data_IF_130938998545
#
_entry.id   IF_130938998545
#
_cell.length_a   1.000
_cell.length_b   1.000
_cell.length_c   1.000
_cell.angle_alpha   90.00
_cell.angle_beta   90.00
_cell.angle_gamma   90.00
#
_symmetry.space_group_name_H-M   'P 1'
#
loop_
_entity.id
_entity.type
_entity.pdbx_description
1 polymer ?
#
# COMPACT_ATOMS: atom_id res chain seq x y z
N UNK A 1 23.14 -13.59 37.25
CA UNK A 1 21.97 -13.83 37.10
C UNK A 1 21.00 -13.00 36.72
N UNK A 2 20.48 -12.69 35.46
CA UNK A 2 19.64 -14.10 34.41
C UNK A 2 19.67 -12.97 33.06
N UNK A 3 20.47 -13.52 32.29
CA UNK A 3 20.84 -13.68 30.92
C UNK A 3 20.05 -14.71 29.87
N UNK A 4 19.18 -15.65 30.84
CA UNK A 4 18.26 -16.24 29.63
C UNK A 4 16.66 -15.40 29.94
N UNK A 5 16.08 -15.30 28.24
CA UNK A 5 14.94 -14.80 27.62
C UNK A 5 14.86 -14.47 27.11
N UNK A 6 15.52 -14.32 26.06
CA UNK A 6 14.69 -14.39 24.11
C UNK A 6 15.24 -15.47 23.75
N UNK A 7 14.43 -16.95 24.21
CA UNK A 7 14.28 -18.00 23.03
C UNK A 7 13.01 -17.52 21.62
N UNK A 8 14.59 -17.15 20.64
CA UNK A 8 14.11 -16.84 19.57
C UNK A 8 12.83 -17.73 19.13
N UNK A 9 11.60 -17.07 18.44
CA UNK A 9 11.43 -18.42 18.04
C UNK A 9 11.32 -18.64 16.33
N UNK A 10 11.97 -19.52 16.22
CA UNK A 10 12.43 -20.10 15.10
C UNK A 10 11.35 -20.92 14.65
N UNK A 11 10.69 -20.46 13.95
CA UNK A 11 9.72 -21.21 13.06
C UNK A 11 10.20 -22.02 11.71
N UNK A 12 10.66 -22.96 11.54
CA UNK A 12 10.56 -23.92 10.71
C UNK A 12 9.71 -24.34 9.91
N UNK A 13 9.21 -24.01 8.66
CA UNK A 13 8.44 -24.24 7.68
C UNK A 13 8.12 -25.73 7.59
N UNK A 14 8.06 -26.59 8.20
CA UNK A 14 7.82 -27.71 8.15
C UNK A 14 6.61 -28.03 7.11
N UNK A 15 6.84 -29.01 5.69
CA UNK A 15 5.96 -28.75 4.99
C UNK A 15 4.37 -30.47 5.36
N UNK A 16 4.16 -29.21 5.93
CA UNK A 16 2.86 -30.25 6.80
C UNK A 16 1.68 -29.54 6.90
N UNK A 17 0.72 -29.32 6.31
CA UNK A 17 -0.88 -29.02 5.84
C UNK A 17 -1.30 -29.11 7.43
N UNK A 18 -1.19 -28.39 8.49
CA UNK A 18 -1.53 -28.01 9.30
C UNK A 18 -2.77 -26.92 8.82
N UNK A 19 -4.07 -27.45 8.69
CA UNK A 19 -5.44 -26.61 7.79
C UNK A 19 -5.80 -25.88 10.00
N UNK A 20 -4.69 -24.94 10.42
CA UNK A 20 -4.77 -24.54 11.38
C UNK A 20 -4.46 -22.84 11.03
N UNK A 21 -3.79 -22.44 10.09
CA UNK A 21 -4.29 -20.86 9.83
C UNK A 21 -5.36 -20.55 9.41
N UNK A 22 -5.93 -19.30 9.43
CA UNK A 22 -7.15 -18.76 9.07
C UNK A 22 -7.01 -19.11 7.61
N UNK A 23 -8.24 -19.36 6.91
CA UNK A 23 -7.97 -19.61 5.68
C UNK A 23 -7.56 -18.34 4.92
N UNK A 24 -7.96 -17.34 5.57
CA UNK A 24 -7.72 -16.00 4.48
C UNK A 24 -5.94 -15.96 4.35
N UNK A 25 -5.17 -16.34 5.62
CA UNK A 25 -3.52 -16.43 5.79
C UNK A 25 -3.30 -16.73 4.58
N UNK A 26 -3.42 -18.44 4.60
CA UNK A 26 -3.11 -18.98 3.26
C UNK A 26 -3.47 -18.59 2.09
N UNK A 27 -4.82 -17.66 1.68
CA UNK A 27 -5.02 -17.16 0.35
C UNK A 27 -4.37 -15.98 0.15
N UNK A 28 -3.96 -15.34 1.14
CA UNK A 28 -3.45 -14.01 1.04
C UNK A 28 -2.14 -14.59 0.06
N UNK A 29 -1.06 -15.43 1.19
CA UNK A 29 0.12 -15.67 1.14
C UNK A 29 0.38 -16.49 -0.47
N UNK A 30 -0.74 -17.52 -0.76
CA UNK A 30 -0.91 -17.98 -2.10
C UNK A 30 -0.95 -16.42 -3.65
N UNK A 31 -1.97 -16.24 -3.47
CA UNK A 31 -1.90 -14.55 -4.01
C UNK A 31 -0.87 -14.20 -4.18
N UNK A 32 0.16 -13.37 -3.22
CA UNK A 32 1.35 -13.22 -2.97
C UNK A 32 1.73 -13.53 -3.88
N UNK A 33 2.35 -15.04 -4.61
CA UNK A 33 2.72 -15.79 -5.25
C UNK A 33 2.89 -15.95 -6.49
N UNK A 34 1.19 -15.80 -6.91
CA UNK A 34 0.43 -15.45 -7.85
C UNK A 34 1.20 -13.95 -8.75
N UNK A 35 0.85 -13.07 -8.02
CA UNK A 35 1.70 -11.89 -7.70
C UNK A 35 2.83 -12.11 -8.84
N UNK A 36 4.02 -12.52 -7.55
CA UNK A 36 5.09 -12.88 -7.76
C UNK A 36 6.06 -13.56 -9.27
N UNK A 37 4.43 -14.41 -9.97
CA UNK A 37 4.70 -15.23 -10.83
C UNK A 37 4.17 -14.34 -12.02
N UNK A 38 3.21 -13.44 -11.77
CA UNK A 38 3.03 -12.50 -13.19
C UNK A 38 3.87 -11.74 -13.18
N UNK A 39 4.56 -11.00 -12.42
CA UNK A 39 5.58 -9.71 -12.56
C UNK A 39 6.74 -10.81 -13.50
N UNK A 40 7.24 -11.87 -12.76
CA UNK A 40 8.56 -12.56 -13.26
C UNK A 40 8.14 -13.63 -14.83
N UNK A 41 6.93 -13.85 -15.14
CA UNK A 41 6.46 -14.44 -16.05
C UNK A 41 5.65 -13.46 -17.34
N UNK A 42 5.42 -12.78 -16.77
CA UNK A 42 4.48 -12.13 -17.96
C UNK A 42 5.36 -11.25 -18.90
N UNK A 43 5.26 -11.96 -20.25
CA UNK A 43 5.46 -11.41 -21.29
C UNK A 43 4.65 -10.91 -22.33
N UNK A 44 5.21 -9.67 -23.40
CA UNK A 44 4.37 -9.42 -24.55
C UNK A 44 4.45 -10.08 -25.47
N UNK A 45 3.50 -9.91 -26.67
CA UNK A 45 3.87 -10.90 -27.83
C UNK A 45 4.94 -10.68 -28.36
N UNK A 46 6.27 -10.10 -28.17
CA UNK A 46 6.98 -9.49 -28.81
C UNK A 46 8.49 -10.12 -27.84
N UNK A 47 7.95 -10.91 -26.72
CA UNK A 47 9.04 -11.86 -26.25
C UNK A 47 9.59 -11.18 -24.62
N UNK A 48 9.13 -9.98 -24.65
CA UNK A 48 9.65 -8.58 -23.84
C UNK A 48 8.90 -8.64 -22.19
N UNK A 49 9.56 -8.72 -21.39
CA UNK A 49 9.41 -8.89 -20.02
C UNK A 49 9.23 -7.59 -19.67
N UNK A 50 7.83 -6.94 -19.56
CA UNK A 50 7.63 -5.49 -19.61
C UNK A 50 8.13 -4.85 -18.57
N UNK A 51 7.31 -5.72 -17.37
CA UNK A 51 6.96 -5.15 -16.29
C UNK A 51 8.46 -5.97 -15.34
N UNK A 52 9.23 -6.45 -15.63
CA UNK A 52 10.31 -6.85 -14.82
C UNK A 52 11.65 -5.96 -15.58
N UNK A 53 11.39 -5.53 -16.75
CA UNK A 53 12.84 -4.77 -17.10
C UNK A 53 12.09 -3.66 -17.29
N UNK A 54 11.01 -3.11 -16.78
CA UNK A 54 10.78 -1.59 -16.49
C UNK A 54 11.31 -1.32 -15.04
N UNK A 55 10.52 -2.57 -13.97
CA UNK A 55 11.07 -2.43 -12.48
C UNK A 55 12.43 -2.22 -12.60
N UNK A 56 13.08 -3.13 -13.24
CA UNK A 56 14.76 -2.47 -12.94
C UNK A 56 15.53 -1.22 -13.13
N UNK A 57 14.67 -1.23 -14.36
CA UNK A 57 15.53 0.30 -15.27
C UNK A 57 14.79 1.44 -14.13
N UNK A 58 13.47 1.38 -13.72
CA UNK A 58 12.88 2.23 -12.59
C UNK A 58 13.67 2.55 -10.76
N UNK A 59 14.07 0.93 -10.77
CA UNK A 59 14.86 1.20 -9.72
C UNK A 59 16.30 1.34 -9.26
N UNK A 60 17.23 1.44 -10.60
CA UNK A 60 18.41 1.74 -10.57
C UNK A 60 18.29 3.65 -10.67
N UNK A 61 17.02 4.24 -11.44
CA UNK A 61 16.78 5.30 -11.91
C UNK A 61 16.11 6.19 -10.36
N UNK A 62 16.31 5.31 -9.17
CA UNK A 62 15.51 5.62 -8.20
C UNK A 62 14.45 6.07 -8.25
N UNK A 63 13.55 5.77 -8.66
CA UNK A 63 11.96 5.50 -9.10
C UNK A 63 11.66 4.31 -8.46
N UNK A 64 10.72 4.78 -7.87
CA UNK A 64 10.56 3.11 -6.37
C UNK A 64 8.24 3.35 -6.92
N UNK A 65 8.29 3.15 -8.70
CA UNK A 65 7.31 2.75 -8.59
C UNK A 65 7.29 1.85 -10.06
N UNK A 66 5.85 1.09 -10.15
CA UNK A 66 5.79 0.68 -11.49
C UNK A 66 4.48 0.80 -11.86
N UNK A 67 4.32 1.10 -13.08
CA UNK A 67 2.71 1.07 -13.47
C UNK A 67 2.04 -0.31 -14.31
N UNK A 68 1.37 -1.10 -13.73
CA UNK A 68 1.03 -2.09 -14.40
C UNK A 68 -0.57 -1.56 -15.20
N UNK A 69 -0.69 -2.52 -16.14
CA UNK A 69 -2.51 -2.88 -16.74
C UNK A 69 -3.49 -4.10 -16.24
N UNK A 70 -4.61 -3.52 -15.60
CA UNK A 70 -5.39 -4.41 -14.97
C UNK A 70 -5.52 -5.58 -16.24
N UNK A 71 -6.07 -5.08 -17.27
CA UNK A 71 -6.17 -6.13 -18.39
C UNK A 71 -5.41 -7.39 -18.95
N UNK A 72 -3.67 -6.83 -18.98
CA UNK A 72 -2.75 -7.39 -18.50
C UNK A 72 -2.45 -8.80 -17.33
N UNK A 73 -3.18 -8.69 -16.16
CA UNK A 73 -3.30 -9.22 -15.16
C UNK A 73 -4.13 -10.27 -15.75
N UNK A 74 -5.62 -9.47 -15.92
CA UNK A 74 -6.69 -10.59 -16.33
C UNK A 74 -6.63 -11.64 -17.27
N UNK A 75 -5.49 -10.91 -18.02
CA UNK A 75 -5.40 -12.24 -19.62
C UNK A 75 -3.96 -13.17 -18.78
N UNK A 76 -3.37 -12.93 -16.97
CA UNK A 76 -2.74 -14.23 -16.41
C UNK A 76 -3.58 -14.94 -15.77
N UNK A 77 -4.49 -13.93 -15.22
CA UNK A 77 -5.27 -14.70 -14.14
C UNK A 77 -6.73 -14.16 -13.77
N UNK A 78 -8.06 -14.78 -14.56
CA UNK A 78 -8.81 -13.33 -14.43
C UNK A 78 -9.23 -13.40 -12.94
N UNK A 79 -8.83 -14.71 -11.91
CA UNK A 79 -9.65 -14.88 -10.75
C UNK A 79 -8.49 -13.51 -10.27
N UNK A 80 -7.37 -13.15 -9.97
CA UNK A 80 -6.55 -12.67 -9.79
C UNK A 80 -7.08 -11.01 -9.47
N UNK A 81 -7.47 -10.58 -11.37
CA UNK A 81 -7.66 -9.65 -11.57
C UNK A 81 -9.13 -9.17 -10.59
N UNK A 82 -10.30 -9.87 -10.79
CA UNK A 82 -11.22 -10.21 -10.18
C UNK A 82 -11.35 -9.62 -8.65
N UNK A 83 -10.58 -10.43 -8.04
CA UNK A 83 -10.18 -10.20 -6.62
C UNK A 83 -9.55 -8.82 -6.28
N UNK A 84 -8.48 -7.99 -7.12
CA UNK A 84 -7.93 -6.58 -7.12
C UNK A 84 -9.44 -5.82 -7.62
N UNK A 85 -10.48 -6.31 -8.52
CA UNK A 85 -11.46 -5.35 -8.60
C UNK A 85 -11.91 -4.82 -7.46
N UNK A 86 -12.81 -6.16 -6.80
CA UNK A 86 -13.95 -6.42 -5.58
C UNK A 86 -13.46 -5.75 -4.24
N UNK A 87 -11.71 -5.87 -3.98
CA UNK A 87 -11.15 -5.67 -2.85
C UNK A 87 -9.66 -5.63 -2.80
N UNK A 88 -9.63 -3.82 -3.61
CA UNK A 88 -8.38 -3.58 -3.70
C UNK A 88 -7.64 -3.31 -2.40
N UNK A 89 -8.20 -2.58 -1.30
CA UNK A 89 -7.52 -2.63 -0.18
C UNK A 89 -7.06 -3.36 0.66
N UNK A 90 -6.74 -4.65 0.26
CA UNK A 90 -6.36 -5.96 0.75
C UNK A 90 -5.28 -6.67 -0.08
N UNK A 91 -5.61 -6.31 -1.51
CA UNK A 91 -5.02 -6.92 -2.58
C UNK A 91 -3.17 -6.19 -2.98
N UNK A 92 -3.48 -4.62 -3.26
CA UNK A 92 -2.68 -3.73 -3.45
C UNK A 92 -1.64 -3.55 -2.66
N UNK A 93 -2.24 -3.55 -1.25
CA UNK A 93 -0.27 -4.20 -0.51
C UNK A 93 0.59 -5.33 -0.24
N UNK A 94 -0.29 -6.28 -0.55
CA UNK A 94 0.48 -7.97 -1.12
C UNK A 94 1.20 -7.53 -2.15
N UNK A 95 0.25 -6.74 -3.05
CA UNK A 95 1.21 -6.76 -4.78
C UNK A 95 2.48 -5.68 -4.51
N UNK A 96 2.24 -4.92 -3.45
CA UNK A 96 3.22 -4.18 -3.36
C UNK A 96 4.51 -4.52 -2.91
N UNK A 97 3.73 -5.47 -2.02
CA UNK A 97 4.85 -6.12 -1.09
C UNK A 97 5.87 -7.47 -2.02
N UNK A 98 5.13 -7.72 -2.47
CA UNK A 98 5.41 -8.69 -4.09
C UNK A 98 6.40 -7.97 -5.39
N UNK A 99 6.09 -6.92 -5.24
CA UNK A 99 6.93 -5.71 -6.42
C UNK A 99 8.40 -5.66 -5.27
N UNK A 100 8.33 -5.51 -4.28
CA UNK A 100 9.50 -5.32 -3.84
C UNK A 100 10.42 -6.60 -3.67
N UNK A 101 9.66 -7.80 -2.90
CA UNK A 101 10.61 -8.82 -3.28
C UNK A 101 11.41 -9.25 -4.69
N UNK A 102 10.53 -9.14 -5.69
CA UNK A 102 10.79 -9.04 -6.66
C UNK A 102 12.57 -8.09 -7.74
N UNK A 103 12.14 -7.06 -7.08
CA UNK A 103 12.75 -5.84 -7.22
C UNK A 103 14.68 -5.99 -6.52
N UNK A 104 14.49 -6.95 -5.49
CA UNK A 104 15.23 -7.87 -4.46
C UNK A 104 16.09 -8.80 -5.29
N UNK A 105 15.37 -9.52 -5.70
CA UNK A 105 15.74 -10.54 -6.07
C UNK A 105 16.73 -9.96 -7.88
N UNK A 106 15.93 -8.91 -8.44
CA UNK A 106 16.75 -8.28 -9.62
C UNK A 106 17.59 -7.28 -9.92
N UNK A 107 17.79 -6.60 -8.49
CA UNK A 107 19.03 -5.72 -8.26
C UNK A 107 19.85 -6.50 -6.93
N UNK A 108 20.05 -7.33 -6.80
CA UNK A 108 21.03 -7.75 -5.96
C UNK A 108 22.53 -8.59 -7.63
N UNK A 109 23.59 -8.32 -7.46
CA UNK A 109 24.49 -7.45 -5.93
C UNK A 109 24.24 -5.95 -6.31
N UNK A 110 23.25 -5.05 -5.23
CA UNK A 110 23.52 -4.11 -4.94
C UNK A 110 25.02 -3.36 -4.48
N UNK A 111 25.15 -1.68 -5.02
CA UNK A 111 26.16 -1.65 -4.31
C UNK A 111 26.53 -1.00 -3.10
N UNK A 112 27.61 -1.06 -2.49
CA UNK A 112 27.93 -0.77 -1.25
C UNK A 112 27.38 0.58 -0.41
N UNK A 113 25.75 0.30 0.07
CA UNK A 113 25.15 1.10 1.24
C UNK A 113 23.63 1.23 1.01
N UNK A 114 23.41 0.43 -0.09
CA UNK A 114 22.07 0.10 -0.35
C UNK A 114 21.96 -1.28 -0.10
N UNK A 115 21.67 -1.95 1.24
CA UNK A 115 21.53 -3.23 1.44
C UNK A 115 20.02 -3.38 1.55
N UNK A 116 18.81 -2.53 2.00
CA UNK A 116 17.47 -2.79 2.23
C UNK A 116 16.55 -2.50 0.70
N UNK A 117 16.01 -3.02 0.57
CA UNK A 117 15.00 -2.78 -0.58
C UNK A 117 14.04 -1.79 0.05
N UNK A 118 13.67 -0.27 -0.79
CA UNK A 118 13.13 -0.01 -0.99
C UNK A 118 11.67 -0.53 -0.64
N UNK A 119 10.56 0.33 -0.90
CA UNK A 119 9.10 0.08 -0.80
C UNK A 119 8.91 0.77 -2.27
N UNK A 120 8.08 -0.39 -3.12
CA UNK A 120 7.87 -0.25 -4.52
C UNK A 120 6.18 0.50 -4.54
N UNK A 121 5.52 1.67 -5.00
CA UNK A 121 4.85 2.05 -5.72
C UNK A 121 4.00 1.23 -6.20
N UNK A 122 2.48 0.34 -6.61
CA UNK A 122 1.86 0.08 -7.46
C UNK A 122 0.63 1.14 -8.49
N UNK A 123 1.16 1.38 -9.37
CA UNK A 123 -0.02 2.66 -9.96
C UNK A 123 -1.09 1.58 -10.84
N UNK A 124 -1.98 1.45 -10.89
CA UNK A 124 -2.82 0.67 -11.75
C UNK A 124 -3.68 1.25 -12.79
N UNK A 125 -3.40 1.06 -14.23
CA UNK A 125 -4.02 1.62 -15.43
C UNK A 125 -4.95 0.08 -16.15
N UNK A 126 -6.34 1.24 -16.70
CA UNK A 126 -7.21 -0.01 -17.10
C UNK A 126 -7.23 1.14 -18.26
N UNK A 127 -7.88 0.03 -19.76
CA UNK A 127 -8.39 0.70 -20.96
C UNK A 127 -10.05 0.50 -20.54
N UNK A 128 -10.44 0.21 -19.41
CA UNK A 128 -11.89 -0.16 -19.62
C UNK A 128 -12.70 1.21 -19.40
N UNK A 129 -14.13 1.55 -20.15
CA UNK A 129 -15.03 2.23 -20.41
C UNK A 129 -14.68 3.30 -18.69
N UNK A 130 -14.69 4.69 -18.69
CA UNK A 130 -15.19 5.15 -17.65
C UNK A 130 -15.99 5.36 -17.16
N UNK A 131 -16.72 5.38 -15.51
CA UNK A 131 -18.55 5.85 -14.83
C UNK A 131 -18.40 6.85 -14.74
N UNK A 132 -19.35 7.56 -15.24
CA UNK A 132 -19.77 8.80 -14.91
C UNK A 132 -19.64 8.83 -13.34
N UNK A 133 -19.31 10.58 -12.90
CA UNK A 133 -19.63 10.44 -11.43
C UNK A 133 -20.89 10.40 -10.66
N UNK A 134 -21.97 10.92 -11.27
CA UNK A 134 -23.39 10.57 -10.82
C UNK A 134 -23.97 8.93 -10.99
N UNK A 135 -23.00 8.06 -11.97
CA UNK A 135 -23.44 6.96 -11.62
C UNK A 135 -22.87 6.26 -10.14
N UNK A 136 -21.85 6.87 -9.65
CA UNK A 136 -21.60 6.07 -8.33
C UNK A 136 -22.58 6.24 -7.20
N UNK A 137 -23.40 5.02 -6.78
CA UNK A 137 -24.09 4.56 -5.65
C UNK A 137 -23.78 3.77 -4.57
N UNK A 138 -24.33 3.71 -3.67
CA UNK A 138 -23.67 2.69 -2.84
C UNK A 138 -23.04 1.27 -2.83
N UNK A 139 -23.18 0.51 -3.73
CA UNK A 139 -22.66 -1.04 -4.79
C UNK A 139 -21.13 -0.59 -4.95
N UNK A 140 -20.42 0.66 -5.67
CA UNK A 140 -19.74 0.39 -5.69
C UNK A 140 -19.13 0.59 -4.54
N UNK A 141 -19.01 0.67 -3.78
CA UNK A 141 -18.07 1.50 -2.50
C UNK A 141 -17.22 0.27 -1.80
N UNK A 142 -15.96 0.84 -1.88
CA UNK A 142 -14.70 -0.04 -1.76
C UNK A 142 -14.34 -0.93 -2.82
N UNK A 143 -14.63 -0.86 -4.46
CA UNK A 143 -13.94 -1.30 -5.31
C UNK A 143 -14.03 -0.68 -6.24
N UNK A 144 -12.58 -0.88 -7.16
CA UNK A 144 -11.63 -0.23 -8.05
C UNK A 144 -12.81 0.28 -9.15
N UNK A 145 -12.58 2.12 -9.62
CA UNK A 145 -13.52 2.29 -10.61
C UNK A 145 -12.65 3.24 -11.10
N UNK A 146 -13.12 3.69 -12.80
CA UNK A 146 -12.54 4.60 -13.01
C UNK A 146 -13.38 5.79 -13.68
N UNK A 147 -12.97 6.61 -13.40
CA UNK A 147 -14.08 8.30 -13.38
C UNK A 147 -13.44 9.48 -14.20
N UNK A 148 -14.11 9.87 -15.18
CA UNK A 148 -13.31 10.92 -15.81
C UNK A 148 -13.67 12.23 -14.96
N UNK A 149 -12.75 13.21 -15.36
CA UNK A 149 -13.34 14.74 -14.60
C UNK A 149 -11.95 15.60 -14.65
N UNK A 150 -12.15 16.78 -14.96
CA UNK A 150 -11.42 18.14 -14.01
C UNK A 150 -10.78 18.49 -13.00
N UNK A 151 -9.70 18.58 -12.88
CA UNK A 151 -9.03 18.86 -11.24
C UNK A 151 -8.97 20.73 -11.11
N UNK A 152 -10.02 20.46 -10.36
CA UNK A 152 -10.36 22.28 -9.83
C UNK A 152 -9.35 22.66 -9.12
N UNK A 153 -8.39 21.85 -8.06
CA UNK A 153 -7.62 22.31 -6.99
C UNK A 153 -6.85 21.22 -6.63
N UNK A 154 -6.03 21.32 -6.26
CA UNK A 154 -4.84 21.06 -5.34
C UNK A 154 -4.33 21.60 -4.39
N UNK A 155 -4.27 20.81 -2.88
CA UNK A 155 -3.62 21.19 -1.72
C UNK A 155 -2.47 21.52 -2.14
N UNK A 156 -1.99 21.51 -1.12
CA UNK A 156 -0.23 21.59 -0.84
C UNK A 156 -0.10 20.11 -0.08
N UNK A 157 1.79 19.61 -0.73
CA UNK A 157 1.90 18.28 0.14
C UNK A 157 1.59 18.50 1.93
N UNK A 158 1.40 17.63 2.11
CA UNK A 158 1.41 16.98 3.59
C UNK A 158 2.42 15.76 3.92
N UNK A 159 2.76 15.44 5.23
CA UNK A 159 3.32 14.64 5.28
C UNK A 159 2.74 13.51 5.85
N UNK A 160 2.22 12.42 5.57
CA UNK A 160 1.61 11.62 6.55
C UNK A 160 2.61 10.19 6.86
N UNK A 161 2.54 9.34 8.06
CA UNK A 161 3.20 8.23 8.21
C UNK A 161 2.67 7.26 8.06
N UNK A 162 3.69 6.56 7.13
CA UNK A 162 3.33 5.03 7.44
C UNK A 162 3.73 4.03 8.17
N UNK A 163 4.96 4.03 8.77
CA UNK A 163 5.23 3.49 9.91
C UNK A 163 5.69 4.23 11.19
N UNK A 164 5.27 4.08 12.83
CA UNK A 164 5.29 4.58 13.52
C UNK A 164 6.18 3.82 14.37
N UNK A 165 6.95 4.66 15.40
CA UNK A 165 7.47 4.27 16.48
C UNK A 165 6.83 5.05 18.02
N UNK A 166 6.24 4.24 18.67
CA UNK A 166 5.77 4.76 20.06
C UNK A 166 6.19 3.98 21.61
N UNK A 167 6.78 5.12 21.96
CA UNK A 167 7.00 5.19 23.83
C UNK A 167 6.35 5.34 24.70
N UNK A 168 6.07 4.34 25.67
CA UNK A 168 5.73 4.16 26.95
C UNK A 168 6.30 5.65 28.14
N UNK A 169 5.77 6.69 28.05
CA UNK A 169 6.55 7.87 28.69
C UNK A 169 6.76 7.19 30.45
N UNK A 170 6.19 6.17 31.36
CA UNK A 170 6.49 5.64 32.56
C UNK A 170 7.51 4.33 32.05
N UNK A 171 7.51 3.82 31.41
CA UNK A 171 8.40 2.45 31.40
C UNK A 171 9.56 2.52 30.18
N UNK A 172 8.95 3.78 29.57
CA UNK A 172 10.31 4.12 28.17
C UNK A 172 10.51 3.14 27.22
N UNK A 173 9.23 1.90 27.47
CA UNK A 173 9.11 0.80 26.58
C UNK A 173 8.85 1.06 24.93
N UNK A 174 9.58 0.88 23.73
CA UNK A 174 9.23 1.55 22.91
C UNK A 174 8.69 0.14 21.74
N UNK A 175 7.85 0.32 21.11
CA UNK A 175 7.08 -0.46 20.30
C UNK A 175 7.50 0.42 18.90
N UNK A 176 8.64 -0.38 18.13
CA UNK A 176 8.67 0.19 16.53
C UNK A 176 7.99 -0.20 15.90
N UNK A 177 7.99 -0.19 14.26
CA UNK A 177 7.62 -0.77 13.34
C UNK A 177 6.10 -0.38 13.16
N UNK A 178 5.51 -0.03 13.87
CA UNK A 178 4.27 0.43 13.47
C UNK A 178 3.43 0.62 12.29
N UNK A 179 2.53 -0.08 11.52
CA UNK A 179 2.47 0.20 10.09
C UNK A 179 0.72 1.11 10.32
N UNK A 180 0.79 1.77 9.87
CA UNK A 180 -0.35 2.91 9.80
C UNK A 180 -1.15 2.22 8.18
N UNK A 181 -2.35 1.85 8.20
CA UNK A 181 -3.21 1.54 6.93
C UNK A 181 -3.25 2.78 6.46
N UNK A 182 -3.09 2.57 5.05
CA UNK A 182 -3.54 3.41 3.77
C UNK A 182 -4.69 4.62 4.14
N UNK A 183 -4.73 5.71 3.29
CA UNK A 183 -5.54 6.26 3.73
C UNK A 183 -5.84 7.33 4.03
N UNK A 184 -7.07 7.91 4.91
CA UNK A 184 -7.55 8.69 5.63
C UNK A 184 -7.87 8.58 7.23
N UNK A 185 -7.69 7.47 7.52
CA UNK A 185 -7.97 7.00 9.07
C UNK A 185 -6.48 6.96 9.96
N UNK A 186 -6.86 7.35 10.90
CA UNK A 186 -6.08 7.23 12.42
C UNK A 186 -5.74 6.43 12.45
N UNK A 187 -4.32 5.92 13.13
CA UNK A 187 -3.91 5.26 14.27
C UNK A 187 -4.88 5.46 15.89
N UNK A 188 -5.38 4.55 16.24
CA UNK A 188 -5.70 4.37 17.67
C UNK A 188 -4.78 3.72 18.39
N UNK A 189 -4.17 4.20 19.19
CA UNK A 189 -2.86 4.40 20.10
C UNK A 189 -3.73 3.33 21.36
N UNK A 190 -2.49 2.52 21.64
CA UNK A 190 -2.76 1.39 22.81
C UNK A 190 -3.25 2.18 23.91
N UNK A 191 -4.23 2.27 24.59
CA UNK A 191 -4.97 2.18 26.10
C UNK A 191 -4.18 2.29 27.04
N UNK A 192 -3.13 0.62 27.16
CA UNK A 192 -2.44 0.35 28.04
C UNK A 192 -1.23 -0.02 28.06
N UNK A 193 -0.17 -0.18 28.32
CA UNK A 193 1.22 -0.50 28.08
C UNK A 193 1.22 -2.45 28.87
N UNK A 194 2.08 -2.88 27.58
CA UNK A 194 1.84 -4.11 27.45
C UNK A 194 2.81 -4.75 28.50
N UNK A 195 3.62 -3.95 28.79
CA UNK A 195 4.89 -4.05 29.85
C UNK A 195 4.30 -4.26 31.54
N UNK A 196 4.31 -5.25 32.00
CA UNK A 196 4.37 -5.53 33.59
C UNK A 196 5.55 -5.94 33.70
N UNK A 197 6.26 -5.03 34.68
CA UNK A 197 7.10 -5.42 34.93
C UNK A 197 7.20 -5.27 36.48
N UNK A 198 7.57 -6.72 37.04
CA UNK A 198 7.37 -6.60 38.28
C UNK A 198 8.14 -6.03 39.45
N UNK A 199 7.49 -5.21 40.27
CA UNK A 199 7.76 -4.32 40.84
C UNK A 199 7.60 -2.66 41.09
N UNK A 200 7.14 -2.44 39.75
CA UNK A 200 6.88 -1.42 39.78
C UNK A 200 5.36 -0.84 39.34
N UNK A 201 4.98 0.41 39.71
CA UNK A 201 3.50 0.58 39.58
C UNK A 201 3.35 0.74 37.92
N UNK A 202 1.41 0.00 37.93
CA UNK A 202 1.16 -0.09 36.56
C UNK A 202 1.21 1.38 35.66
N UNK A 203 2.07 1.45 34.46
CA UNK A 203 1.64 2.79 33.63
C UNK A 203 0.42 3.43 33.24
N UNK A 204 0.19 4.27 33.25
CA UNK A 204 -1.22 5.77 33.49
C UNK A 204 -1.92 4.58 32.21
N UNK A 205 -2.74 5.34 32.66
CA UNK A 205 -3.80 5.07 30.92
C UNK A 205 -3.43 5.98 29.66
N UNK A 206 -3.44 5.93 28.54
CA UNK A 206 -2.63 6.18 27.79
C UNK A 206 -1.23 6.84 27.74
N UNK A 207 -0.27 5.97 28.07
CA UNK A 207 1.28 6.52 28.69
C UNK A 207 1.53 7.03 27.03
N UNK A 208 1.70 6.34 26.12
CA UNK A 208 2.48 6.18 24.90
C UNK A 208 2.24 7.75 24.22
N UNK A 209 3.46 8.27 23.33
CA UNK A 209 3.74 9.00 22.70
C UNK A 209 4.51 8.65 21.51
N UNK A 210 4.31 9.51 20.57
CA UNK A 210 5.14 9.09 19.09
C UNK A 210 6.61 9.60 19.31
N UNK A 211 7.73 8.84 18.48
CA UNK A 211 8.89 9.20 18.55
C UNK A 211 9.17 9.82 16.88
N UNK A 212 8.80 10.94 16.97
CA UNK A 212 8.94 11.39 15.23
C UNK A 212 10.66 10.82 15.05
N UNK A 213 11.33 11.07 15.44
CA UNK A 213 12.84 10.64 15.22
C UNK A 213 12.69 9.41 14.57
N UNK A 214 12.13 8.31 14.83
CA UNK A 214 11.93 7.05 14.19
C UNK A 214 10.35 6.49 13.29
N UNK A 215 9.58 7.98 12.83
CA UNK A 215 8.69 7.77 12.01
C UNK A 215 9.30 7.79 10.72
N UNK A 216 8.58 6.80 9.47
CA UNK A 216 8.90 6.86 8.27
C UNK A 216 7.41 7.50 7.92
N UNK A 217 7.73 8.97 6.59
CA UNK A 217 6.77 9.72 6.81
C UNK A 217 6.53 9.15 4.78
N UNK A 218 5.72 9.24 4.18
CA UNK A 218 5.44 10.10 2.94
C UNK A 218 4.51 11.04 2.48
N UNK A 219 4.89 11.73 1.27
CA UNK A 219 4.16 12.70 1.26
C UNK A 219 2.79 12.61 0.34
N UNK A 220 1.29 13.14 0.39
CA UNK A 220 0.27 12.95 0.14
C UNK A 220 0.00 14.16 -0.01
N UNK A 221 -1.52 14.51 -1.08
CA UNK A 221 -2.18 15.66 -1.23
C UNK A 221 -3.18 15.07 -1.75
N UNK A 222 -4.32 16.28 -1.48
CA UNK A 222 -5.70 16.22 -1.87
C UNK A 222 -6.00 16.89 -2.92
N UNK A 223 -6.96 16.11 -3.98
CA UNK A 223 -7.16 17.00 -5.04
C UNK A 223 -8.45 17.34 -4.60
N UNK A 224 -9.17 17.65 -6.12
CA UNK A 224 -10.92 18.40 -5.90
C UNK A 224 -10.75 17.80 -7.37
N UNK A 225 -11.88 16.71 -7.86
CA UNK A 225 -11.88 16.28 -8.46
C UNK A 225 -13.52 16.72 -9.76
N UNK A 226 -13.82 17.34 -10.30
CA UNK A 226 -15.34 18.19 -10.77
C UNK A 226 -15.37 17.08 -11.74
N UNK A 227 -16.83 17.08 -11.56
CA UNK A 227 -17.59 15.95 -12.90
C UNK A 227 -17.40 16.83 -14.46
N UNK A 228 -17.02 15.98 -16.01
CA UNK A 228 -16.83 16.95 -16.98
C UNK A 228 -18.43 17.82 -17.48
N UNK A 229 -18.36 18.61 -18.32
CA UNK A 229 -19.40 19.67 -18.73
C UNK A 229 -20.60 18.77 -19.25
N UNK A 230 -20.16 17.73 -20.23
CA UNK A 230 -20.98 17.08 -20.94
C UNK A 230 -21.51 15.97 -20.21
N UNK A 231 -21.59 15.77 -19.11
CA UNK A 231 -22.05 14.62 -18.09
C UNK A 231 -23.46 15.21 -16.99
N UNK A 232 -23.17 16.92 -17.63
CA UNK A 232 -24.50 17.59 -16.59
C UNK A 232 -25.34 17.77 -17.21
N UNK A 233 -26.98 16.95 -16.54
CA UNK A 233 -27.72 17.72 -17.06
C UNK A 233 -28.38 18.86 -16.43
N UNK A 234 -29.24 19.08 -17.69
CA UNK A 234 -29.45 21.00 -17.79
C UNK A 234 -30.08 21.11 -16.49
N UNK A 235 -29.74 22.04 -15.97
CA UNK A 235 -30.31 22.92 -14.83
C UNK A 235 -30.16 22.34 -13.19
N UNK A 236 -28.89 21.64 -13.49
CA UNK A 236 -27.80 21.47 -12.08
C UNK A 236 -26.47 21.80 -12.43
N UNK A 237 -25.97 22.06 -10.97
CA UNK A 237 -24.68 22.44 -10.75
C UNK A 237 -23.83 20.96 -10.68
N UNK A 238 -22.39 21.08 -11.61
CA UNK A 238 -21.50 20.01 -11.59
C UNK A 238 -21.20 19.68 -9.79
N UNK A 239 -21.17 18.86 -9.81
CA UNK A 239 -20.47 18.02 -8.61
C UNK A 239 -19.10 17.79 -8.51
N UNK A 240 -18.30 17.86 -7.45
CA UNK A 240 -17.28 17.69 -7.07
C UNK A 240 -16.75 16.44 -6.08
N UNK A 241 -15.80 15.66 -6.21
CA UNK A 241 -15.44 14.73 -5.14
C UNK A 241 -13.40 15.32 -5.12
N UNK A 242 -13.41 14.54 -3.49
CA UNK A 242 -12.27 15.06 -2.89
C UNK A 242 -11.58 13.06 -3.19
N UNK A 243 -10.15 13.60 -3.93
CA UNK A 243 -9.44 11.84 -4.21
C UNK A 243 -7.45 12.18 -3.15
N UNK A 244 -7.83 11.14 -3.17
CA UNK A 244 -6.29 11.47 -1.97
C UNK A 244 -5.13 10.57 -3.26
N UNK A 245 -3.90 11.36 -3.03
CA UNK A 245 -3.25 10.78 -4.35
C UNK A 245 -1.79 10.82 -3.11
N UNK A 246 -0.78 9.97 -2.92
CA UNK A 246 -0.10 9.14 -2.31
C UNK A 246 1.51 8.88 -3.04
N UNK A 247 2.47 9.37 -1.96
CA UNK A 247 3.98 9.03 -2.72
C UNK A 247 4.32 9.49 -4.25
N UNK A 248 4.30 9.02 -5.56
CA UNK A 248 4.68 9.36 -6.83
C UNK A 248 3.51 10.02 -7.40
N UNK A 249 2.05 10.30 -7.00
CA UNK A 249 0.98 10.59 -7.33
C UNK A 249 1.30 12.15 -6.94
N UNK A 250 1.63 12.68 -5.72
CA UNK A 250 2.03 13.85 -5.54
C UNK A 250 2.69 15.00 -6.53
N UNK A 251 2.42 16.38 -6.50
CA UNK A 251 2.66 17.59 -8.17
C UNK A 251 2.59 16.63 -9.47
N UNK A 252 1.75 15.45 -9.71
CA UNK A 252 1.80 15.00 -10.64
C UNK A 252 1.18 15.34 -11.79
N UNK A 253 0.01 16.60 -11.07
CA UNK A 253 -1.03 17.31 -12.23
C UNK A 253 -1.48 18.22 -11.68
N UNK A 254 -2.01 19.68 -12.40
CA UNK A 254 -1.96 20.79 -12.28
C UNK A 254 -3.50 21.30 -12.39
N UNK A 255 -4.36 21.94 -11.23
CA UNK A 255 -5.52 22.24 -11.27
C UNK A 255 -5.71 22.77 -12.90
N UNK A 256 -6.62 22.48 -13.51
CA UNK A 256 -7.23 23.06 -15.26
C UNK A 256 -6.91 22.00 -15.99
N UNK A 257 -5.99 20.76 -15.92
CA UNK A 257 -5.89 19.55 -16.44
C UNK A 257 -7.77 18.67 -16.23
#
# INVERSE_FOLDING_TARGET
MEGFDDPGVFYSDNFSIDNNQPDSQISLQNTKKKFKDFLRQFHSDNFNYKYRDTLKRNYNLKQYFLEVNIEDVASFDENLAEKLYKQPSEHLPIFEEAAREIADELTAPRPEGEEQAEDVQIMLKSDANPANLRAMKSNVISKLVKIPGIIVSASGIKAKATKIAIQCRSCSNIIPNLGIKPGLEGYVMPRKCNTEQAGRPKCPLDPYFIIPDKCKCVDFQILKLQELPDGIPQGEIPRHLHLYCDRYLCERVVPGN
#
